data_IF_695837787628
#
_entry.id   IF_695837787628
#
_cell.length_a   1.000
_cell.length_b   1.000
_cell.length_c   1.000
_cell.angle_alpha   90.00
_cell.angle_beta   90.00
_cell.angle_gamma   90.00
#
_symmetry.space_group_name_H-M   'P 1'
#
loop_
_entity.id
_entity.type
_entity.pdbx_description
1 polymer ?
#
# COMPACT_ATOMS: atom_id res chain seq x y z
N UNK A 1 18.88 -5.00 17.44
CA UNK A 1 18.10 -6.15 17.21
C UNK A 1 16.46 -5.98 17.11
N UNK A 2 16.70 -5.77 16.01
CA UNK A 2 15.56 -5.84 15.47
C UNK A 2 14.53 -6.96 15.22
N UNK A 3 13.62 -7.27 16.02
CA UNK A 3 12.23 -7.98 16.51
C UNK A 3 11.90 -7.98 15.27
N UNK A 4 11.89 -9.61 14.56
CA UNK A 4 10.42 -9.80 13.55
C UNK A 4 9.51 -10.09 13.92
N UNK A 5 8.28 -9.30 13.94
CA UNK A 5 6.73 -9.43 14.57
C UNK A 5 6.40 -10.77 13.42
N UNK A 6 6.26 -12.04 14.15
CA UNK A 6 5.54 -13.33 13.41
C UNK A 6 4.23 -12.44 13.37
N UNK A 7 3.30 -12.66 12.64
CA UNK A 7 2.49 -12.14 11.90
C UNK A 7 1.40 -13.78 12.18
N UNK A 8 0.97 -14.84 12.63
CA UNK A 8 0.79 -16.10 12.82
C UNK A 8 0.89 -16.70 13.40
N UNK A 9 0.16 -16.26 14.72
CA UNK A 9 0.12 -17.26 16.15
C UNK A 9 -1.11 -16.66 16.88
N UNK A 10 -2.27 -17.41 17.13
CA UNK A 10 -3.50 -17.57 18.25
C UNK A 10 -3.85 -16.19 19.18
N UNK A 11 -3.56 -15.20 17.84
CA UNK A 11 -4.32 -13.52 17.87
C UNK A 11 -5.34 -13.09 17.53
N UNK A 12 -6.56 -12.20 18.10
CA UNK A 12 -7.21 -11.85 17.37
C UNK A 12 -6.31 -11.29 16.31
N UNK A 13 -7.42 -11.46 15.05
CA UNK A 13 -7.15 -11.05 13.97
C UNK A 13 -7.29 -9.24 13.98
N UNK A 14 -7.02 -8.07 13.24
CA UNK A 14 -7.76 -6.82 13.16
C UNK A 14 -8.30 -6.65 12.04
N UNK A 15 -9.45 -6.52 12.23
CA UNK A 15 -10.66 -5.65 10.87
C UNK A 15 -9.74 -3.74 10.83
N UNK A 16 -9.81 -3.31 9.78
CA UNK A 16 -9.20 -1.91 9.32
C UNK A 16 -10.35 -1.84 8.65
N UNK A 17 -10.76 -0.53 7.76
CA UNK A 17 -11.30 0.11 7.25
C UNK A 17 -10.66 -0.37 6.06
N UNK A 18 -11.49 -0.50 4.83
CA UNK A 18 -11.50 -0.95 3.59
C UNK A 18 -11.79 -0.06 2.52
N UNK A 19 -11.79 -0.11 0.70
CA UNK A 19 -12.53 0.99 0.18
C UNK A 19 -13.38 0.28 -0.72
N UNK A 20 -14.71 0.61 -0.98
CA UNK A 20 -15.54 -0.07 -2.06
C UNK A 20 -14.61 -0.64 -3.53
N UNK A 21 -14.55 -1.36 -4.02
CA UNK A 21 -14.14 -1.80 -5.55
C UNK A 21 -14.79 -1.29 -6.11
N UNK A 22 -16.00 -0.82 -6.42
CA UNK A 22 -16.24 0.13 -7.34
C UNK A 22 -16.63 1.07 -7.51
N UNK A 23 -16.58 1.84 -6.59
CA UNK A 23 -16.86 3.13 -6.36
C UNK A 23 -15.25 3.75 -5.54
N UNK A 24 -14.89 3.05 -5.08
CA UNK A 24 -13.51 4.21 -3.84
C UNK A 24 -14.36 4.21 -2.61
N UNK A 25 -15.57 4.28 -2.42
CA UNK A 25 -15.62 4.97 -1.19
C UNK A 25 -15.94 4.07 0.19
N UNK A 26 -15.50 4.80 1.60
CA UNK A 26 -15.29 4.02 2.21
C UNK A 26 -15.92 3.01 3.03
N UNK A 27 -15.59 2.41 3.26
CA UNK A 27 -16.50 1.15 3.51
C UNK A 27 -16.86 1.05 5.12
N UNK A 28 -17.42 0.31 6.03
CA UNK A 28 -17.53 0.39 7.53
C UNK A 28 -16.52 -0.44 7.54
N UNK A 29 -15.70 -0.43 9.25
CA UNK A 29 -14.88 -0.79 9.62
C UNK A 29 -15.21 -2.39 9.89
N UNK A 30 -16.22 -2.74 10.27
CA UNK A 30 -16.57 -4.37 10.45
C UNK A 30 -17.49 -4.51 9.17
N UNK A 31 -17.57 -5.29 8.76
CA UNK A 31 -18.75 -5.83 7.92
C UNK A 31 -19.79 -5.71 8.09
N UNK A 32 -20.93 -6.04 7.38
CA UNK A 32 -22.17 -5.73 7.79
C UNK A 32 -22.93 -7.10 8.04
N UNK A 33 -22.59 -8.16 7.67
CA UNK A 33 -23.03 -9.72 7.87
C UNK A 33 -21.89 -10.57 7.36
N UNK A 34 -21.17 -11.84 7.76
CA UNK A 34 -21.17 -13.29 7.53
C UNK A 34 -21.89 -14.07 7.17
N UNK A 35 -21.52 -15.35 5.64
CA UNK A 35 -21.65 -17.02 5.71
C UNK A 35 -20.91 -17.62 5.72
N UNK A 36 -21.54 -18.63 7.03
CA UNK A 36 -20.56 -20.05 6.91
C UNK A 36 -20.56 -21.20 6.05
N UNK A 37 -19.74 -20.99 5.22
CA UNK A 37 -19.46 -22.35 4.15
C UNK A 37 -18.91 -23.30 5.19
N UNK A 38 -19.55 -24.51 5.00
CA UNK A 38 -19.18 -25.49 5.79
C UNK A 38 -19.00 -26.43 4.44
N UNK A 39 -17.59 -26.65 3.80
CA UNK A 39 -17.63 -27.64 2.83
C UNK A 39 -17.92 -29.12 3.25
N UNK A 40 -18.36 -29.91 3.01
CA UNK A 40 -18.88 -31.35 2.35
C UNK A 40 -18.21 -32.46 3.05
N UNK A 41 -16.66 -31.96 2.56
CA UNK A 41 -15.42 -33.09 2.36
C UNK A 41 -14.61 -32.57 3.89
N UNK A 42 -14.40 -34.14 4.41
CA UNK A 42 -14.18 -34.33 5.33
C UNK A 42 -12.76 -33.54 6.49
N UNK A 43 -12.23 -32.78 5.10
CA UNK A 43 -11.00 -32.38 5.38
C UNK A 43 -10.40 -31.10 5.09
N UNK A 44 -11.78 -30.76 4.95
CA UNK A 44 -11.36 -28.65 4.73
C UNK A 44 -12.20 -27.80 5.55
N UNK A 45 -10.91 -26.94 6.26
CA UNK A 45 -11.41 -26.16 7.19
C UNK A 45 -12.72 -25.22 6.94
N UNK A 46 -13.21 -24.86 7.95
CA UNK A 46 -14.62 -23.93 7.77
C UNK A 46 -14.11 -22.15 7.21
N UNK A 47 -14.82 -22.11 6.28
CA UNK A 47 -14.40 -20.95 5.88
C UNK A 47 -15.75 -19.86 6.14
N UNK A 48 -15.36 -18.73 6.31
CA UNK A 48 -16.02 -17.94 6.86
C UNK A 48 -16.32 -16.38 5.57
N UNK A 49 -17.52 -16.28 4.81
CA UNK A 49 -17.76 -15.00 4.12
C UNK A 49 -18.19 -13.64 4.20
N UNK A 50 -17.20 -12.91 4.30
CA UNK A 50 -17.66 -11.47 5.29
C UNK A 50 -18.06 -10.56 3.99
N UNK A 51 -19.12 -9.92 4.21
CA UNK A 51 -19.52 -8.86 3.26
C UNK A 51 -19.53 -7.58 3.96
N UNK A 52 -19.52 -6.44 2.79
CA UNK A 52 -19.67 -5.07 3.05
C UNK A 52 -20.47 -4.78 2.31
N UNK A 53 -21.57 -4.01 2.82
CA UNK A 53 -22.45 -3.17 1.14
C UNK A 53 -21.81 -1.29 1.14
N UNK A 54 -21.41 -1.11 0.19
CA UNK A 54 -21.32 -0.04 0.05
C UNK A 54 -22.31 1.03 0.35
N UNK A 55 -21.88 2.35 0.88
CA UNK A 55 -23.14 3.34 0.88
C UNK A 55 -23.25 4.19 0.34
N UNK A 56 -22.40 4.32 -0.88
CA UNK A 56 -22.49 5.31 -1.73
C UNK A 56 -23.07 4.40 -2.70
N UNK A 57 -22.87 3.32 -3.33
CA UNK A 57 -23.26 2.58 -4.65
C UNK A 57 -23.89 1.68 -4.40
N UNK A 58 -24.35 1.31 -3.04
CA UNK A 58 -24.72 -0.28 -3.07
C UNK A 58 -24.17 -1.25 -3.28
N UNK A 59 -22.65 -1.24 -3.81
CA UNK A 59 -22.04 -2.60 -4.27
C UNK A 59 -21.58 -3.21 -2.72
N UNK A 60 -21.83 -4.99 -3.04
CA UNK A 60 -21.09 -5.88 -1.79
C UNK A 60 -19.88 -6.10 -2.33
N UNK A 61 -19.00 -5.38 -1.66
CA UNK A 61 -18.10 -6.57 -1.51
C UNK A 61 -17.63 -7.93 -0.46
N UNK A 62 -16.92 -8.97 -0.85
CA UNK A 62 -17.03 -9.82 -0.68
C UNK A 62 -15.42 -10.54 -0.12
N UNK A 63 -15.00 -11.05 0.67
CA UNK A 63 -13.69 -11.28 1.65
C UNK A 63 -14.18 -12.89 2.35
N UNK A 64 -13.30 -13.97 1.87
CA UNK A 64 -13.37 -15.26 2.45
C UNK A 64 -12.47 -15.34 3.44
N UNK A 65 -12.37 -15.93 4.50
CA UNK A 65 -11.23 -16.34 5.41
C UNK A 65 -11.45 -17.54 6.05
N UNK A 66 -10.49 -17.84 6.74
CA UNK A 66 -10.75 -19.01 7.50
C UNK A 66 -10.68 -19.13 8.88
N UNK A 67 -10.58 -17.78 9.34
CA UNK A 67 -10.76 -17.29 10.39
C UNK A 67 -12.03 -17.05 11.03
N UNK A 68 -12.82 -17.34 12.15
CA UNK A 68 -14.07 -17.01 12.53
C UNK A 68 -14.20 -15.24 12.82
N UNK A 69 -15.51 -15.41 12.93
CA UNK A 69 -15.77 -13.36 13.05
C UNK A 69 -15.33 -13.14 15.02
N UNK A 70 -15.36 -14.01 15.76
CA UNK A 70 -15.05 -13.94 17.17
C UNK A 70 -13.23 -14.21 17.24
N UNK A 71 -13.27 -14.18 15.91
CA UNK A 71 -11.12 -14.11 16.19
C UNK A 71 -10.97 -12.54 15.49
N UNK A 72 -11.77 -11.74 15.06
CA UNK A 72 -11.72 -10.28 14.82
C UNK A 72 -12.02 -9.61 15.74
N UNK A 73 -11.26 -8.55 16.05
CA UNK A 73 -11.42 -6.93 16.59
C UNK A 73 -11.15 -6.17 15.75
N UNK A 74 -12.00 -4.79 15.96
CA UNK A 74 -11.67 -3.25 15.33
C UNK A 74 -10.47 -3.25 15.71
N UNK A 75 -9.39 -2.67 14.42
CA UNK A 75 -8.49 -1.76 14.82
C UNK A 75 -8.08 -0.47 15.71
N UNK A 76 -7.30 -1.15 17.00
CA UNK A 76 -7.30 0.54 17.83
C UNK A 76 -6.61 1.23 17.21
N UNK A 77 -5.67 1.39 16.22
CA UNK A 77 -5.15 2.10 15.73
C UNK A 77 -5.25 2.59 13.97
N UNK A 78 -6.20 2.02 13.88
CA UNK A 78 -6.85 2.60 12.30
C UNK A 78 -7.32 4.15 12.28
N UNK A 79 -6.67 4.69 11.83
CA UNK A 79 -7.54 5.71 10.94
C UNK A 79 -9.07 5.79 10.26
N UNK A 80 -10.23 6.11 11.21
CA UNK A 80 -11.32 5.75 10.79
C UNK A 80 -11.63 7.15 9.53
N UNK A 81 -12.56 7.22 8.75
CA UNK A 81 -13.24 7.24 7.94
C UNK A 81 -14.41 7.58 7.54
N UNK A 82 -15.37 8.66 7.27
CA UNK A 82 -16.57 8.47 7.17
C UNK A 82 -17.40 7.79 6.08
N UNK A 83 -18.08 6.24 6.32
CA UNK A 83 -18.31 5.42 5.79
C UNK A 83 -18.91 5.79 4.33
N UNK A 84 -18.89 5.40 3.20
CA UNK A 84 -19.81 5.80 2.05
C UNK A 84 -19.10 7.34 1.83
N UNK A 85 -18.13 7.92 2.35
CA UNK A 85 -17.29 9.17 1.81
C UNK A 85 -16.35 8.47 0.46
N UNK A 86 -15.81 9.50 -0.02
CA UNK A 86 -14.83 9.13 -1.23
C UNK A 86 -13.60 9.87 -0.27
N UNK A 87 -12.07 8.67 -0.74
CA UNK A 87 -11.57 9.47 0.08
C UNK A 87 -11.06 10.68 -0.68
N UNK A 88 -9.99 11.64 0.04
CA UNK A 88 -9.40 12.49 -0.48
C UNK A 88 -8.65 12.59 -1.94
N UNK A 89 -9.35 13.47 -3.23
CA UNK A 89 -8.26 12.90 -4.45
C UNK A 89 -6.85 13.68 -3.71
N UNK A 90 -6.11 12.67 -4.97
CA UNK A 90 -4.52 12.32 -4.55
C UNK A 90 -4.11 13.56 -5.02
N UNK A 91 -3.22 14.27 -3.89
CA UNK A 91 -2.49 15.07 -4.92
C UNK A 91 -0.89 14.89 -5.03
N UNK A 92 -1.59 14.84 -6.42
CA UNK A 92 -0.19 14.92 -7.56
C UNK A 92 0.87 16.09 -7.94
N UNK A 93 0.43 16.99 -7.78
CA UNK A 93 0.88 18.49 -8.10
C UNK A 93 1.70 18.01 -6.67
N UNK A 94 3.10 18.05 -6.73
CA UNK A 94 3.84 18.78 -5.30
C UNK A 94 4.04 19.54 -4.88
N UNK A 95 3.58 20.63 -5.64
CA UNK A 95 3.62 21.72 -5.23
C UNK A 95 2.22 22.94 -4.36
N UNK A 96 1.67 21.48 -4.20
CA UNK A 96 0.01 21.12 -3.82
C UNK A 96 -0.04 20.64 -2.46
N UNK A 97 1.37 20.01 -2.45
CA UNK A 97 1.61 18.99 -1.00
C UNK A 97 1.31 20.11 0.04
N UNK A 98 0.91 19.94 1.53
CA UNK A 98 0.48 20.50 2.35
C UNK A 98 1.64 21.84 2.93
N UNK A 99 1.60 22.77 3.33
CA UNK A 99 2.33 23.57 2.97
C UNK A 99 3.21 24.34 3.97
N UNK A 100 3.87 23.15 4.89
CA UNK A 100 4.40 23.70 6.49
C UNK A 100 5.85 23.54 5.89
N UNK A 101 6.60 23.41 4.68
CA UNK A 101 7.75 23.14 4.32
C UNK A 101 8.00 23.35 2.74
N UNK A 102 8.95 24.39 2.28
CA UNK A 102 8.81 24.56 1.03
C UNK A 102 9.40 23.13 0.75
N UNK A 103 8.97 22.33 -0.69
CA UNK A 103 9.81 20.75 -0.86
C UNK A 103 10.67 21.75 -1.79
N UNK A 104 12.12 21.06 -1.54
CA UNK A 104 13.25 21.02 -2.05
C UNK A 104 12.93 20.54 -3.43
N UNK A 105 13.95 20.96 -4.64
CA UNK A 105 13.52 20.55 -6.41
C UNK A 105 13.94 18.83 -6.46
N UNK A 106 14.61 18.27 -5.56
CA UNK A 106 15.20 16.64 -4.94
C UNK A 106 13.96 16.49 -5.11
N UNK A 107 13.38 16.92 -3.69
CA UNK A 107 11.77 16.34 -3.19
C UNK A 107 10.86 16.38 -4.03
N UNK A 108 10.49 17.50 -4.52
CA UNK A 108 9.36 17.56 -6.18
C UNK A 108 9.45 16.44 -7.39
N UNK A 109 10.74 16.34 -7.51
CA UNK A 109 11.03 15.40 -8.80
C UNK A 109 10.84 13.83 -8.17
N UNK A 110 11.33 13.62 -6.93
CA UNK A 110 10.97 12.43 -6.32
C UNK A 110 9.73 12.27 -6.70
N UNK A 111 8.81 12.92 -5.95
CA UNK A 111 7.28 12.83 -6.29
C UNK A 111 6.96 12.24 -7.40
N UNK A 112 7.12 13.49 -8.27
CA UNK A 112 6.73 13.04 -9.69
C UNK A 112 6.55 11.60 -10.48
N UNK A 113 8.33 11.41 -10.22
CA UNK A 113 8.64 10.13 -10.21
C UNK A 113 7.96 8.82 -9.99
N UNK A 114 7.72 9.19 -8.25
CA UNK A 114 6.87 7.74 -8.17
C UNK A 114 5.65 7.54 -8.66
N UNK A 115 4.71 8.94 -8.99
CA UNK A 115 3.83 8.98 -9.62
C UNK A 115 3.97 8.08 -10.42
N UNK A 116 4.88 8.54 -11.91
CA UNK A 116 4.72 8.20 -12.96
C UNK A 116 5.10 6.46 -12.86
N UNK A 117 6.11 5.90 -12.11
CA UNK A 117 6.10 4.85 -11.90
C UNK A 117 4.80 3.97 -10.97
N UNK A 118 3.85 4.24 -9.95
CA UNK A 118 2.75 3.65 -9.74
C UNK A 118 1.83 3.76 -10.78
N UNK A 119 1.67 4.49 -11.49
CA UNK A 119 0.69 5.08 -12.81
C UNK A 119 0.87 4.07 -13.70
N UNK A 120 2.60 3.43 -14.64
CA UNK A 120 2.85 2.59 -14.73
C UNK A 120 2.78 1.15 -14.68
N UNK A 121 2.78 1.18 -13.56
CA UNK A 121 2.42 -0.21 -12.55
C UNK A 121 1.29 -0.83 -12.39
N UNK A 122 0.12 -0.01 -13.00
CA UNK A 122 -1.22 -0.25 -12.36
C UNK A 122 -2.10 -1.23 -12.55
N UNK A 123 -1.42 -1.87 -13.79
CA UNK A 123 -1.84 -2.63 -14.51
C UNK A 123 -0.51 -4.12 -14.82
N UNK A 124 0.64 -3.75 -14.23
CA UNK A 124 1.83 -5.17 -14.02
C UNK A 124 1.29 -5.98 -13.32
N UNK A 125 0.85 -7.28 -13.77
CA UNK A 125 0.24 -8.58 -13.18
C UNK A 125 1.83 -9.25 -12.18
N UNK A 126 3.14 -8.82 -12.78
CA UNK A 126 4.55 -9.40 -12.07
C UNK A 126 4.47 -8.48 -10.46
N UNK A 127 4.30 -8.89 -9.14
CA UNK A 127 4.57 -7.83 -8.74
C UNK A 127 5.44 -8.96 -6.95
N UNK A 128 6.78 -9.27 -7.52
CA UNK A 128 7.86 -9.79 -6.74
C UNK A 128 8.21 -9.07 -5.90
N UNK A 129 8.09 -7.20 -5.77
CA UNK A 129 8.15 -6.12 -4.85
C UNK A 129 7.21 -5.39 -4.70
N UNK A 130 6.04 -6.28 -4.34
CA UNK A 130 4.63 -5.56 -4.59
C UNK A 130 4.46 -4.62 -3.38
N UNK A 131 4.84 -5.09 -1.95
CA UNK A 131 5.68 -4.17 -0.88
C UNK A 131 6.33 -3.00 -0.99
N UNK A 132 7.12 -2.61 -1.62
CA UNK A 132 7.81 -1.77 -1.60
C UNK A 132 7.11 -0.91 -2.51
N UNK A 133 6.65 -1.07 -3.65
CA UNK A 133 5.31 -0.42 -4.60
C UNK A 133 4.56 0.27 -3.58
N UNK A 134 4.13 -0.58 -2.99
CA UNK A 134 2.70 -0.38 -2.31
C UNK A 134 3.09 0.65 -0.57
N UNK A 135 4.36 0.76 -0.33
CA UNK A 135 4.59 1.43 0.53
C UNK A 135 4.90 2.98 0.05
N UNK A 136 4.99 3.24 -1.00
CA UNK A 136 6.04 4.19 -2.11
C UNK A 136 4.20 4.98 -2.46
N UNK A 137 3.36 4.21 -2.70
CA UNK A 137 2.16 4.79 -3.16
C UNK A 137 1.31 5.13 -1.92
N UNK A 138 1.77 4.44 -0.79
CA UNK A 138 1.08 4.70 0.15
C UNK A 138 1.88 5.90 0.98
N UNK A 139 2.80 6.44 1.13
CA UNK A 139 3.54 7.88 1.06
C UNK A 139 3.18 8.72 0.38
N UNK A 140 3.42 8.36 -0.56
CA UNK A 140 2.32 9.62 -1.60
C UNK A 140 0.91 9.98 -1.28
N UNK A 141 0.14 8.80 -1.13
CA UNK A 141 -0.98 9.49 -0.86
C UNK A 141 -1.32 10.24 0.67
N UNK A 142 -0.43 9.77 1.46
CA UNK A 142 -0.41 10.30 3.03
C UNK A 142 0.28 12.05 3.03
N UNK A 143 0.95 12.12 2.05
CA UNK A 143 1.76 13.19 1.46
C UNK A 143 2.57 13.35 2.25
N UNK A 144 3.49 12.17 2.99
CA UNK A 144 4.62 11.90 3.48
C UNK A 144 6.09 11.68 3.03
N UNK A 145 6.63 12.64 2.67
CA UNK A 145 7.68 13.01 2.48
C UNK A 145 9.07 12.52 2.89
N UNK A 146 9.23 12.05 4.51
CA UNK A 146 10.31 11.52 4.64
C UNK A 146 9.91 10.02 4.75
N UNK A 147 8.66 9.49 4.66
CA UNK A 147 8.33 7.88 4.30
C UNK A 147 8.57 7.63 2.87
N UNK A 148 8.31 8.84 2.26
CA UNK A 148 8.53 8.83 0.43
C UNK A 148 10.10 8.18 0.36
N UNK A 149 10.90 9.27 0.65
CA UNK A 149 12.08 9.14 0.46
C UNK A 149 12.82 7.68 0.36
N UNK A 150 12.06 6.94 2.21
CA UNK A 150 12.56 6.07 2.94
C UNK A 150 12.53 4.86 2.04
N UNK A 151 10.88 4.86 1.16
CA UNK A 151 10.42 3.54 0.68
C UNK A 151 11.18 3.54 -0.75
N UNK A 152 11.39 4.71 -1.26
CA UNK A 152 12.35 5.00 -2.35
C UNK A 152 13.65 4.51 -2.54
N UNK A 153 14.37 5.17 -1.22
CA UNK A 153 15.23 4.53 -1.07
C UNK A 153 15.72 2.92 -1.62
N UNK A 154 14.68 2.25 -0.16
CA UNK A 154 14.87 0.78 -0.12
C UNK A 154 14.50 0.22 -1.23
N UNK A 155 13.57 0.49 -2.02
CA UNK A 155 13.30 0.07 -3.36
C UNK A 155 14.86 0.57 -4.46
N UNK A 156 15.27 1.31 -4.57
CA UNK A 156 16.31 1.51 -5.05
C UNK A 156 17.65 0.63 -4.89
N UNK A 157 17.79 0.60 -3.53
CA UNK A 157 19.24 -0.47 -3.25
C UNK A 157 18.61 -2.14 -3.10
N UNK A 158 16.91 -2.50 -3.15
CA UNK A 158 16.87 -4.02 -3.40
C UNK A 158 17.42 -3.81 -4.59
N UNK A 159 16.82 -3.20 -6.00
CA UNK A 159 17.13 -3.17 -7.28
C UNK A 159 18.94 -3.47 -8.04
N UNK A 160 19.23 -2.65 -7.43
CA UNK A 160 21.05 -2.14 -7.14
C UNK A 160 21.41 -3.55 -6.47
N UNK A 161 21.35 -3.74 -5.72
CA UNK A 161 21.44 -5.03 -5.17
C UNK A 161 21.35 -6.17 -5.68
N UNK A 162 20.08 -6.69 -6.33
CA UNK A 162 19.59 -7.93 -7.45
C UNK A 162 20.77 -7.60 -8.67
N UNK A 163 20.58 -6.30 -9.19
CA UNK A 163 21.57 -6.02 -10.12
C UNK A 163 22.86 -6.63 -10.12
N UNK A 164 23.52 -6.29 -9.03
CA UNK A 164 24.92 -6.67 -8.43
C UNK A 164 25.06 -8.46 -8.79
N UNK A 165 23.98 -8.89 -7.53
CA UNK A 165 24.15 -10.18 -7.37
C UNK A 165 23.86 -11.23 -8.02
N UNK A 166 23.09 -11.06 -9.82
CA UNK A 166 22.79 -11.59 -10.30
C UNK A 166 21.69 -12.67 -10.18
N UNK A 167 21.09 -12.21 -8.98
CA UNK A 167 19.86 -13.52 -8.00
C UNK A 167 18.90 -13.43 -8.77
N UNK A 168 18.09 -12.42 -9.85
CA UNK A 168 17.46 -13.00 -10.59
C UNK A 168 17.48 -12.68 -12.32
N UNK A 169 17.36 -13.39 -12.90
CA UNK A 169 17.09 -13.94 -14.62
C UNK A 169 15.35 -14.10 -14.78
N UNK A 170 15.24 -12.59 -14.30
CA UNK A 170 13.63 -11.99 -14.53
C UNK A 170 14.14 -10.49 -15.15
N UNK A 171 14.27 -10.80 -16.71
CA UNK A 171 14.53 -9.83 -17.28
C UNK A 171 13.72 -8.51 -17.02
N UNK A 172 14.75 -7.64 -15.94
CA UNK A 172 13.76 -6.54 -15.70
C UNK A 172 13.55 -5.53 -17.14
N UNK A 173 11.98 -5.17 -17.63
CA UNK A 173 11.40 -5.36 -18.72
C UNK A 173 10.66 -4.01 -18.40
N UNK A 174 10.57 -2.99 -18.54
CA UNK A 174 9.55 -2.13 -18.17
C UNK A 174 10.19 -0.83 -17.11
N UNK A 175 8.98 -0.48 -16.63
CA UNK A 175 8.94 0.99 -15.72
C UNK A 175 9.12 0.56 -14.09
N UNK A 176 9.19 -1.23 -13.83
CA UNK A 176 9.26 -1.33 -12.31
C UNK A 176 10.67 -1.71 -12.43
N UNK A 177 11.39 -1.79 -13.48
CA UNK A 177 12.75 -1.96 -13.48
C UNK A 177 13.75 -0.12 -13.47
N UNK A 178 13.21 0.19 -14.02
CA UNK A 178 14.00 2.00 -14.37
C UNK A 178 13.81 2.91 -12.79
N UNK A 179 14.65 2.63 -12.70
CA UNK A 179 15.03 3.32 -11.28
C UNK A 179 15.89 4.91 -11.02
N UNK A 180 15.92 4.78 -12.24
CA UNK A 180 17.14 5.91 -12.78
C UNK A 180 17.26 7.07 -12.18
N UNK A 181 15.61 7.77 -13.13
CA UNK A 181 15.22 9.00 -12.62
C UNK A 181 14.93 9.15 -10.49
N UNK A 182 14.19 8.18 -10.13
CA UNK A 182 14.28 8.27 -8.50
C UNK A 182 15.79 8.30 -7.82
N UNK A 183 16.64 7.29 -8.52
CA UNK A 183 18.09 7.42 -7.99
C UNK A 183 18.52 9.04 -7.78
N UNK A 184 18.74 9.74 -9.47
CA UNK A 184 18.73 10.82 -9.15
C UNK A 184 18.29 12.27 -8.93
N UNK A 185 17.23 11.73 -8.27
CA UNK A 185 16.18 12.50 -7.56
C UNK A 185 16.83 12.29 -5.83
N UNK A 186 17.02 11.13 -5.05
CA UNK A 186 17.54 10.59 -4.11
C UNK A 186 18.95 11.63 -4.05
N UNK A 187 20.08 11.14 -5.10
CA UNK A 187 20.94 11.63 -4.80
C UNK A 187 21.32 13.16 -4.93
N UNK A 188 20.15 14.08 -5.53
CA UNK A 188 20.20 15.38 -5.09
C UNK A 188 18.93 15.64 -3.97
N UNK A 189 18.27 14.87 -3.05
CA UNK A 189 17.87 15.68 -1.80
C UNK A 189 18.82 15.24 -0.86
N UNK A 190 19.68 14.17 -0.84
CA UNK A 190 21.41 13.80 -0.32
C UNK A 190 22.30 15.07 -0.07
N UNK A 191 22.44 15.64 -1.29
CA UNK A 191 23.44 16.73 -1.86
C UNK A 191 22.38 17.97 -0.42
N UNK A 192 21.48 18.27 -0.81
CA UNK A 192 20.55 19.22 -0.51
C UNK A 192 20.60 19.69 0.97
N UNK A 193 20.92 18.07 1.76
CA UNK A 193 21.22 18.08 3.52
C UNK A 193 22.59 18.27 3.49
N UNK A 194 23.40 18.38 2.93
CA UNK A 194 24.84 18.35 2.96
C UNK A 194 25.34 20.23 3.17
N UNK A 195 24.21 20.94 2.67
CA UNK A 195 24.16 22.20 1.96
C UNK A 195 23.71 23.66 3.73
N UNK A 196 23.37 22.83 4.44
CA UNK A 196 22.48 23.06 6.10
C UNK A 196 23.51 23.18 6.76
#
# INVERSE_FOLDING_TARGET
>A
MTQLVAYGGKGTGHWGQVQCEKCTAWLREMPDSYEEEICEDEDQDQEYLYCWTCLACGHVRKFSSLTSPEGFIPNPEAELHEPGTLPPPEVRDPEKWDNTKLLSPGKKELIRYCWEMSDSLRNAFTIHKINHIWNIHGALKKQDIEELIHSAQEYVDLLDHEAIHGTESGSYHGAEGDVTKMRSALSKIEKEKDIK
#
